data_IF_989376872685
#
_entry.id   IF_989376872685
#
_cell.length_a   1.000
_cell.length_b   1.000
_cell.length_c   1.000
_cell.angle_alpha   90.00
_cell.angle_beta   90.00
_cell.angle_gamma   90.00
#
_symmetry.space_group_name_H-M   'P 1'
#
loop_
_entity.id
_entity.type
_entity.pdbx_description
1 polymer ?
#
# COMPACT_ATOMS: atom_id res chain seq x y z
N UNK A 1 11.05 24.13 -23.88
CA UNK A 1 10.67 23.16 -22.91
C UNK A 1 11.16 21.79 -23.32
N UNK A 2 12.32 21.22 -22.66
CA UNK A 2 13.36 20.04 -22.96
C UNK A 2 12.42 18.91 -22.05
N UNK A 3 11.95 17.85 -22.67
CA UNK A 3 11.80 16.75 -22.76
C UNK A 3 12.75 16.39 -22.44
N UNK A 4 12.63 15.54 -20.88
CA UNK A 4 13.74 14.37 -20.36
C UNK A 4 13.85 13.59 -21.34
N UNK A 5 14.90 13.41 -21.92
CA UNK A 5 14.75 11.90 -22.78
C UNK A 5 15.24 10.85 -22.03
N UNK A 6 14.85 9.93 -21.26
CA UNK A 6 15.34 8.66 -20.69
C UNK A 6 16.45 7.75 -21.67
N UNK A 7 17.52 8.16 -21.24
CA UNK A 7 19.05 7.32 -22.00
C UNK A 7 18.87 6.04 -21.63
N UNK A 8 18.43 4.61 -22.38
CA UNK A 8 18.39 3.45 -22.24
C UNK A 8 19.59 2.95 -21.69
N UNK A 9 20.90 3.68 -21.91
CA UNK A 9 22.45 3.35 -21.82
C UNK A 9 22.64 3.55 -20.58
N UNK A 10 22.21 4.14 -19.20
CA UNK A 10 22.44 3.70 -18.29
C UNK A 10 22.21 3.02 -17.21
N UNK A 11 23.00 1.95 -17.41
CA UNK A 11 23.44 0.86 -16.11
C UNK A 11 22.59 0.71 -15.04
N UNK A 12 21.96 -0.29 -14.91
CA UNK A 12 21.36 -1.60 -14.45
C UNK A 12 21.87 -1.42 -13.29
N UNK A 13 20.96 -0.98 -12.11
CA UNK A 13 21.04 -1.40 -10.22
C UNK A 13 22.71 -1.25 -10.12
N UNK A 14 22.95 0.21 -9.52
CA UNK A 14 24.20 0.79 -8.69
C UNK A 14 23.87 -0.13 -7.54
N UNK A 15 24.98 0.06 -6.58
CA UNK A 15 24.65 -0.31 -5.09
C UNK A 15 23.54 -0.11 -4.40
N UNK A 16 23.36 1.39 -4.41
CA UNK A 16 22.57 2.51 -3.56
C UNK A 16 20.87 2.12 -4.38
N UNK A 17 21.15 1.69 -5.39
CA UNK A 17 19.60 1.43 -6.19
C UNK A 17 19.66 -0.11 -5.55
N UNK A 18 20.08 -1.42 -5.48
CA UNK A 18 19.69 -2.46 -4.46
C UNK A 18 19.60 -2.08 -3.22
N UNK A 19 20.21 -1.37 -2.50
CA UNK A 19 20.39 -0.83 -0.93
C UNK A 19 18.83 0.16 -0.95
N UNK A 20 18.45 1.02 -1.77
CA UNK A 20 17.28 1.33 -1.45
C UNK A 20 15.98 0.38 -1.62
N UNK A 21 16.09 -0.53 -2.52
CA UNK A 21 15.29 -1.94 -3.00
C UNK A 21 14.91 -2.54 -1.80
N UNK A 22 15.86 -2.88 -1.08
CA UNK A 22 16.21 -3.21 0.49
C UNK A 22 15.52 -2.80 1.18
N UNK A 23 15.51 -1.55 1.27
CA UNK A 23 15.44 -0.48 2.60
C UNK A 23 13.64 -0.27 2.17
N UNK A 24 13.23 0.00 1.06
CA UNK A 24 11.78 -0.26 0.56
C UNK A 24 11.03 -1.71 1.33
N UNK A 25 11.52 -2.97 0.63
CA UNK A 25 10.60 -3.62 0.78
C UNK A 25 10.72 -4.24 1.90
N UNK A 26 11.72 -4.09 3.29
CA UNK A 26 11.93 -3.87 4.77
C UNK A 26 11.07 -3.10 5.72
N UNK A 27 10.90 -1.79 5.16
CA UNK A 27 10.16 -0.86 5.63
C UNK A 27 8.34 -1.50 5.41
N UNK A 28 8.63 -1.89 4.25
CA UNK A 28 7.27 -2.52 3.84
C UNK A 28 6.49 -3.68 4.47
N UNK A 29 7.36 -4.74 4.65
CA UNK A 29 7.42 -5.64 5.58
C UNK A 29 7.37 -5.29 6.91
N UNK A 30 8.11 -4.58 7.25
CA UNK A 30 7.79 -3.83 8.89
C UNK A 30 6.35 -3.17 9.41
N UNK A 31 5.99 -3.03 8.51
CA UNK A 31 4.78 -2.22 8.16
C UNK A 31 3.42 -3.28 8.29
N UNK A 32 3.79 -4.30 7.03
CA UNK A 32 2.75 -5.17 7.27
C UNK A 32 2.67 -5.85 8.67
N UNK A 33 3.74 -6.37 8.97
CA UNK A 33 3.82 -6.57 10.48
C UNK A 33 3.43 -6.20 11.44
N UNK A 34 2.84 -4.87 11.53
CA UNK A 34 2.60 -3.67 12.80
C UNK A 34 0.87 -4.04 12.36
N UNK A 35 0.11 -4.59 10.94
CA UNK A 35 -1.32 -4.66 10.78
C UNK A 35 -1.35 -5.90 10.88
N UNK A 36 -0.45 -7.06 11.41
CA UNK A 36 -0.74 -8.59 11.41
C UNK A 36 -2.20 -8.89 12.42
N UNK A 37 -1.71 -7.87 13.38
CA UNK A 37 -2.75 -8.34 14.86
C UNK A 37 -4.56 -7.88 14.28
N UNK A 38 -4.88 -7.31 13.81
CA UNK A 38 -6.20 -6.92 13.36
C UNK A 38 -6.94 -7.50 12.16
N UNK A 39 -5.95 -8.93 11.65
CA UNK A 39 -6.78 -9.94 10.77
C UNK A 39 -6.75 -11.35 11.23
N UNK A 40 -7.97 -11.89 11.92
CA UNK A 40 -8.21 -12.95 12.51
C UNK A 40 -7.51 -14.15 11.59
N UNK A 41 -8.14 -13.90 10.35
CA UNK A 41 -6.98 -14.94 9.10
C UNK A 41 -6.01 -15.09 8.73
N UNK A 42 -5.25 -15.66 8.55
CA UNK A 42 -4.22 -15.60 7.63
C UNK A 42 -4.10 -15.12 6.07
N UNK A 43 -5.05 -16.08 5.85
CA UNK A 43 -5.69 -15.97 4.25
C UNK A 43 -5.64 -14.46 4.26
N UNK A 44 -6.91 -14.02 4.94
CA UNK A 44 -7.29 -12.36 5.08
C UNK A 44 -6.20 -11.43 5.13
N UNK A 45 -4.63 -11.83 6.24
CA UNK A 45 -3.72 -10.93 6.28
C UNK A 45 -3.11 -10.80 4.78
N UNK A 46 -3.01 -11.87 3.93
CA UNK A 46 -2.27 -12.46 3.33
C UNK A 46 -2.74 -11.40 1.87
N UNK A 47 -4.27 -11.44 1.86
CA UNK A 47 -4.65 -10.77 0.74
C UNK A 47 -4.62 -9.10 1.01
N UNK A 48 -4.67 -8.78 2.44
CA UNK A 48 -4.59 -7.28 2.47
C UNK A 48 -3.08 -6.93 2.22
N UNK A 49 -2.30 -7.72 2.67
CA UNK A 49 -0.65 -7.27 2.25
C UNK A 49 -0.43 -7.63 0.86
N UNK A 50 -0.63 -8.39 -0.07
CA UNK A 50 -0.95 -8.19 -1.67
C UNK A 50 -1.53 -6.98 -2.08
N UNK A 51 -3.03 -6.75 -1.56
CA UNK A 51 -3.73 -5.37 -1.76
C UNK A 51 -2.67 -4.35 -1.27
N UNK A 52 -2.36 -4.25 -0.03
CA UNK A 52 -1.17 -3.06 -0.43
C UNK A 52 0.02 -2.80 -1.20
N UNK A 53 0.57 -3.54 -1.53
CA UNK A 53 1.15 -3.81 -2.59
C UNK A 53 1.07 -3.18 -3.61
N UNK A 54 -0.40 -3.94 -4.33
CA UNK A 54 -0.79 -3.45 -5.49
C UNK A 54 -1.58 -1.83 -5.83
N UNK A 55 -1.92 -0.90 -4.43
CA UNK A 55 -2.28 -0.11 -4.29
C UNK A 55 -0.79 1.02 -4.27
N UNK A 56 0.13 0.55 -4.19
CA UNK A 56 1.40 1.19 -4.08
C UNK A 56 2.12 0.73 -5.48
N UNK A 57 1.85 0.26 -6.49
CA UNK A 57 2.38 -0.42 -7.60
C UNK A 57 1.87 0.87 -8.59
N UNK A 58 2.41 1.00 -9.70
CA UNK A 58 1.94 1.65 -11.01
C UNK A 58 0.97 1.37 -11.62
N UNK A 59 0.34 0.83 -10.93
CA UNK A 59 -1.62 0.34 -11.72
C UNK A 59 -2.19 1.61 -11.58
N UNK A 60 -2.70 1.61 -12.92
CA UNK A 60 -3.35 3.16 -13.47
C UNK A 60 -4.98 3.45 -12.89
N UNK A 61 -5.10 2.07 -12.70
CA UNK A 61 -6.55 2.43 -12.59
C UNK A 61 -6.94 1.00 -11.72
N UNK A 62 -7.05 1.53 -10.09
CA UNK A 62 -7.34 0.86 -8.55
C UNK A 62 -8.57 -0.11 -8.44
N UNK A 63 -9.20 -0.87 -9.56
CA UNK A 63 -10.34 -1.27 -9.38
C UNK A 63 -10.02 -2.94 -9.06
N UNK A 64 -11.11 -3.23 -8.13
CA UNK A 64 -10.62 -4.77 -7.81
C UNK A 64 -10.41 -6.25 -8.52
N UNK A 65 -10.51 -6.29 -10.15
CA UNK A 65 -10.12 -7.24 -11.13
C UNK A 65 -8.15 -6.25 -11.67
N UNK A 66 -8.35 -5.13 -11.83
CA UNK A 66 -6.44 -4.74 -12.08
C UNK A 66 -5.87 -5.05 -10.76
N UNK A 67 -6.21 -4.25 -9.89
CA UNK A 67 -5.63 -4.53 -8.40
C UNK A 67 -5.62 -7.09 -8.05
N UNK A 68 -6.20 -7.15 -8.53
CA UNK A 68 -6.29 -8.63 -8.53
C UNK A 68 -4.99 -9.27 -9.36
N UNK A 69 -5.04 -8.70 -10.83
CA UNK A 69 -4.14 -9.33 -12.01
C UNK A 69 -2.66 -8.70 -11.20
N UNK A 70 -2.34 -7.55 -10.58
CA UNK A 70 -1.24 -6.99 -10.81
C UNK A 70 -0.77 -7.70 -9.28
N UNK A 71 -1.77 -8.51 -8.19
CA UNK A 71 -0.97 -9.34 -7.46
C UNK A 71 -0.47 -10.44 -8.21
N UNK A 72 -1.02 -11.30 -9.48
CA UNK A 72 -1.02 -12.79 -9.86
C UNK A 72 -2.44 -13.57 -9.31
N UNK A 73 -3.60 -12.31 -9.24
CA UNK A 73 -4.56 -13.64 -9.36
C UNK A 73 -5.31 -13.83 -10.24
N UNK A 74 -5.80 -15.01 -10.54
CA UNK A 74 -6.38 -15.30 -11.80
C UNK A 74 -7.86 -14.74 -11.40
N UNK A 75 -8.78 -14.00 -10.81
CA UNK A 75 -9.91 -13.79 -10.47
C UNK A 75 -9.80 -11.71 -9.82
N UNK A 76 -11.03 -11.10 -9.01
CA UNK A 76 -10.97 -10.46 -8.54
C UNK A 76 -11.57 -10.44 -6.65
N UNK A 77 -11.94 -12.08 -6.87
CA UNK A 77 -12.39 -12.78 -5.88
C UNK A 77 -11.81 -12.60 -4.44
N UNK A 78 -10.80 -12.70 -4.08
CA UNK A 78 -9.84 -12.34 -3.12
C UNK A 78 -9.62 -10.96 -2.97
N UNK A 79 -9.84 -10.21 -3.54
CA UNK A 79 -9.66 -8.85 -3.34
C UNK A 79 -11.33 -8.55 -3.02
N UNK A 80 -12.44 -8.76 -3.32
CA UNK A 80 -13.81 -8.55 -3.27
C UNK A 80 -14.16 -9.30 -2.34
N UNK A 81 -13.57 -10.39 -1.35
CA UNK A 81 -13.51 -11.01 -0.33
C UNK A 81 -12.77 -10.38 0.58
N UNK A 82 -11.92 -9.64 0.57
CA UNK A 82 -10.95 -9.28 1.56
C UNK A 82 -11.68 -7.63 2.40
N UNK A 83 -12.58 -6.94 0.83
CA UNK A 83 -13.31 -5.60 1.12
C UNK A 83 -14.45 -5.85 1.33
N UNK A 84 -15.02 -6.95 1.34
CA UNK A 84 -16.46 -7.47 1.42
C UNK A 84 -17.09 -8.22 2.90
N UNK A 85 -16.31 -9.06 2.80
CA UNK A 85 -16.48 -10.59 3.67
C UNK A 85 -15.19 -10.69 4.79
N UNK A 86 -14.05 -10.48 4.41
CA UNK A 86 -13.37 -11.05 5.59
C UNK A 86 -13.76 -10.54 6.87
N UNK A 87 -13.41 -11.27 7.69
CA UNK A 87 -13.20 -10.26 9.12
C UNK A 87 -11.42 -9.65 9.46
N UNK A 88 -12.14 -8.42 9.75
CA UNK A 88 -10.64 -7.62 10.36
C UNK A 88 -11.16 -6.28 11.07
N UNK A 89 -10.39 -6.09 11.81
CA UNK A 89 -10.97 -5.03 12.67
C UNK A 89 -10.17 -3.49 12.36
N UNK A 90 -11.50 -3.08 11.33
CA UNK A 90 -11.24 -1.69 10.70
C UNK A 90 -10.69 -0.84 11.38
N UNK A 91 -11.61 -0.67 12.62
CA UNK A 91 -11.44 0.57 13.56
C UNK A 91 -10.17 0.41 13.88
N UNK A 92 -9.54 0.06 14.25
CA UNK A 92 -8.23 -0.55 15.05
C UNK A 92 -6.91 -0.60 14.17
N UNK A 93 -7.26 -0.83 12.36
CA UNK A 93 -6.40 -0.91 11.14
C UNK A 93 -6.63 0.54 10.86
N UNK A 94 -7.39 1.47 11.13
CA UNK A 94 -7.43 2.51 10.66
C UNK A 94 -7.09 3.32 11.82
N UNK A 95 -6.88 3.27 12.82
CA UNK A 95 -6.03 4.07 13.62
C UNK A 95 -4.26 3.76 13.57
N UNK A 96 -3.97 2.29 13.58
CA UNK A 96 -2.48 2.02 13.55
C UNK A 96 -2.07 2.46 12.42
N UNK A 97 -2.49 2.98 11.13
CA UNK A 97 -2.43 3.48 9.94
C UNK A 97 -2.11 5.02 10.08
N UNK A 98 -2.75 5.46 10.84
CA UNK A 98 -3.10 6.70 11.16
C UNK A 98 -2.23 6.90 12.15
N UNK A 99 -1.10 6.40 12.94
CA UNK A 99 -0.76 6.10 14.04
C UNK A 99 1.12 6.12 13.27
N UNK A 100 1.10 4.95 12.89
CA UNK A 100 2.36 4.84 11.66
C UNK A 100 2.07 6.37 10.49
N UNK A 101 1.40 7.09 10.04
CA UNK A 101 1.90 8.16 9.03
C UNK A 101 2.24 9.55 10.27
N UNK A 102 1.62 9.59 11.59
CA UNK A 102 2.33 10.70 12.31
C UNK A 102 3.28 10.30 12.49
N UNK A 103 3.83 9.27 13.18
CA UNK A 103 5.26 8.49 13.82
C UNK A 103 6.29 8.88 12.64
N UNK A 104 5.92 8.98 11.01
CA UNK A 104 6.93 8.69 10.27
C UNK A 104 6.92 10.20 9.54
N UNK A 105 5.83 11.03 9.80
CA UNK A 105 5.46 12.66 9.19
C UNK A 105 5.47 13.45 10.22
N UNK A 106 5.49 13.10 11.99
CA UNK A 106 6.15 14.21 12.59
C UNK A 106 7.33 14.38 13.34
N UNK A 107 8.36 15.20 13.36
CA UNK A 107 9.46 15.86 14.14
C UNK A 107 8.55 16.41 15.57
N UNK A 108 9.81 15.98 16.37
CA UNK A 108 9.69 17.23 18.22
C UNK A 108 9.05 18.43 18.12
N UNK A 109 8.26 18.98 18.44
CA UNK A 109 7.25 20.07 18.15
C UNK A 109 5.93 19.92 16.77
N UNK A 110 6.40 19.08 15.99
CA UNK A 110 5.42 19.76 14.87
C UNK A 110 4.08 19.86 15.61
N UNK A 111 3.06 20.60 14.81
CA UNK A 111 1.73 19.92 14.24
C UNK A 111 1.26 19.24 13.20
N UNK A 112 0.92 17.83 13.09
CA UNK A 112 0.31 17.58 12.10
C UNK A 112 -0.89 17.48 11.65
N UNK A 113 -1.50 18.09 11.05
CA UNK A 113 -2.79 18.38 10.72
C UNK A 113 -3.28 17.37 9.67
N UNK A 114 -4.53 16.58 9.87
CA UNK A 114 -4.82 15.57 8.88
C UNK A 114 -6.05 15.35 8.51
N UNK A 115 -6.41 15.76 7.55
CA UNK A 115 -7.91 16.31 7.16
C UNK A 115 -8.17 14.95 6.69
N UNK A 116 -9.96 14.48 5.95
CA UNK A 116 -10.36 13.94 5.13
C UNK A 116 -10.48 14.77 4.42
N UNK A 117 -9.88 15.08 3.21
CA UNK A 117 -9.97 15.44 1.91
C UNK A 117 -11.29 14.14 1.33
N UNK A 118 -12.55 13.97 1.67
CA UNK A 118 -13.32 12.95 0.78
C UNK A 118 -13.15 13.22 -0.62
N UNK A 119 -12.99 12.46 -1.11
CA UNK A 119 -13.51 12.53 -2.61
C UNK A 119 -14.87 12.17 -2.30
N UNK A 120 -16.48 12.89 -3.02
CA UNK A 120 -17.35 12.56 -3.15
C UNK A 120 -17.59 11.46 -4.02
N UNK A 121 -17.27 9.84 -3.49
CA UNK A 121 -17.71 8.83 -4.40
C UNK A 121 -19.75 9.02 -4.93
N UNK A 122 -19.82 9.47 -6.25
CA UNK A 122 -21.15 9.22 -6.17
C UNK A 122 -21.26 7.42 -6.79
N UNK A 123 -22.27 6.88 -5.78
CA UNK A 123 -22.81 5.50 -6.58
C UNK A 123 -23.70 5.77 -7.74
N UNK A 124 -23.78 5.06 -8.61
CA UNK A 124 -24.77 4.80 -9.53
C UNK A 124 -25.99 3.90 -8.50
#
# INVERSE_FOLDING_TARGET
>A
MDRIAIDPSQSFLTGNALETVCQWSNTLKSFQQRLSPYFARAEARQAAFNYIQALLSPVERKNGWQIAEQVGNENPYRVQHLLGRAQWDAEKLCQEVRQYGVEGLSEPGDIVAVDETGFLKQGN
#
